data_IF_922769591283
#
_entry.id   IF_922769591283
#
_cell.length_a   1.000
_cell.length_b   1.000
_cell.length_c   1.000
_cell.angle_alpha   90.00
_cell.angle_beta   90.00
_cell.angle_gamma   90.00
#
_symmetry.space_group_name_H-M   'P 1'
#
loop_
_entity.id
_entity.type
_entity.pdbx_description
1 polymer ?
#
# COMPACT_ATOMS: atom_id res chain seq x y z
N UNK A 1 6.23 -4.07 2.63
CA UNK A 1 5.02 -4.48 2.13
C UNK A 1 5.76 -5.34 0.90
N UNK A 2 5.15 -5.63 0.11
CA UNK A 2 5.29 -6.31 -1.28
C UNK A 2 3.64 -6.07 -2.05
N UNK A 3 4.42 -5.50 -3.58
CA UNK A 3 3.55 -5.06 -4.83
C UNK A 3 3.98 -6.09 -5.85
N UNK A 4 2.92 -6.84 -6.45
CA UNK A 4 2.80 -7.89 -7.52
C UNK A 4 3.05 -6.81 -9.10
N UNK A 5 4.31 -6.84 -9.58
CA UNK A 5 4.44 -6.01 -10.57
C UNK A 5 4.12 -6.91 -12.06
N UNK A 6 3.93 -7.69 -12.08
CA UNK A 6 3.02 -8.82 -13.09
C UNK A 6 1.85 -8.07 -13.64
N UNK A 7 1.26 -7.70 -12.47
CA UNK A 7 -0.46 -6.83 -12.57
C UNK A 7 -0.36 -5.65 -13.38
N UNK A 8 0.91 -5.08 -13.59
CA UNK A 8 1.41 -4.09 -14.18
C UNK A 8 1.91 -4.15 -15.98
N UNK A 9 2.08 -5.61 -16.11
CA UNK A 9 2.58 -5.91 -17.32
C UNK A 9 3.82 -6.29 -17.10
N UNK A 10 4.41 -6.07 -15.76
CA UNK A 10 5.98 -6.18 -15.83
C UNK A 10 6.06 -7.25 -15.44
N UNK A 11 7.50 -7.92 -15.93
CA UNK A 11 7.89 -9.20 -15.33
C UNK A 11 8.91 -9.02 -13.89
N UNK A 12 8.85 -9.57 -13.47
CA UNK A 12 9.86 -9.96 -12.62
C UNK A 12 9.26 -10.17 -10.61
N UNK A 13 10.71 -9.73 -9.59
CA UNK A 13 10.01 -9.95 -8.46
C UNK A 13 9.12 -8.92 -8.04
N UNK A 14 8.49 -8.85 -6.16
CA UNK A 14 7.82 -7.11 -5.99
C UNK A 14 9.17 -6.37 -5.77
N UNK A 15 8.24 -5.41 -5.77
CA UNK A 15 8.56 -4.26 -5.25
C UNK A 15 9.66 -4.17 -3.49
N UNK A 16 10.57 -3.74 -3.42
CA UNK A 16 11.18 -3.41 -2.20
C UNK A 16 10.82 -2.09 -1.94
N UNK A 17 9.99 -1.74 -0.72
CA UNK A 17 9.97 -0.53 -0.57
C UNK A 17 10.30 -0.02 1.18
N UNK A 18 11.20 1.21 1.26
CA UNK A 18 11.20 1.54 2.57
C UNK A 18 10.60 2.79 2.54
N UNK A 19 9.82 3.02 3.57
CA UNK A 19 9.17 4.20 4.20
C UNK A 19 9.78 4.79 5.76
N UNK A 20 10.60 6.11 5.02
CA UNK A 20 11.14 6.94 6.05
C UNK A 20 9.96 8.40 6.23
N UNK A 21 8.74 8.57 7.70
CA UNK A 21 7.80 9.76 7.09
C UNK A 21 7.00 9.57 6.12
N UNK A 22 7.29 10.84 5.90
CA UNK A 22 6.50 10.66 4.20
C UNK A 22 7.41 10.65 3.06
N UNK A 23 8.27 10.05 3.38
CA UNK A 23 9.46 9.62 1.89
C UNK A 23 9.12 8.13 2.05
N UNK A 24 9.20 7.82 0.49
CA UNK A 24 9.32 6.45 0.28
C UNK A 24 10.43 6.00 -0.63
N UNK A 25 11.21 5.25 -0.26
CA UNK A 25 12.47 4.57 -1.32
C UNK A 25 11.88 3.18 -1.47
N UNK A 26 11.69 3.08 -2.93
CA UNK A 26 11.57 2.10 -3.63
C UNK A 26 12.58 1.84 -4.38
N UNK A 27 12.68 0.32 -4.05
CA UNK A 27 13.99 -0.28 -5.05
C UNK A 27 13.55 -0.88 -6.63
N UNK A 28 13.62 -0.65 -7.43
CA UNK A 28 13.28 -0.76 -8.98
C UNK A 28 13.97 -2.50 -9.14
N UNK A 29 13.21 -3.07 -9.54
CA UNK A 29 14.13 -4.27 -10.30
C UNK A 29 14.75 -4.42 -11.46
N UNK A 30 15.53 -4.99 -11.74
CA UNK A 30 16.89 -4.85 -12.53
C UNK A 30 16.14 -4.14 -13.68
N UNK A 31 15.25 -4.77 -14.52
CA UNK A 31 14.66 -4.31 -16.06
C UNK A 31 14.24 -2.97 -15.46
N UNK A 32 13.83 -2.26 -14.57
CA UNK A 32 12.91 -1.39 -14.53
C UNK A 32 14.18 0.14 -13.99
N UNK A 33 15.37 -0.37 -13.43
CA UNK A 33 16.51 0.19 -12.60
C UNK A 33 17.46 0.51 -14.39
N UNK A 34 17.56 -0.13 -15.31
CA UNK A 34 18.06 0.26 -16.61
C UNK A 34 17.91 1.65 -17.14
N UNK A 35 16.08 1.87 -16.78
CA UNK A 35 15.81 3.52 -17.13
C UNK A 35 16.51 4.32 -16.31
N UNK A 36 17.03 3.92 -14.64
CA UNK A 36 17.38 5.06 -14.20
C UNK A 36 19.25 5.64 -14.38
N UNK A 37 19.78 6.76 -13.94
CA UNK A 37 21.01 6.53 -14.07
C UNK A 37 21.93 5.93 -13.68
N UNK A 38 22.80 5.78 -14.48
CA UNK A 38 23.91 5.00 -13.82
C UNK A 38 24.32 4.86 -12.64
N UNK A 39 24.11 3.33 -12.00
CA UNK A 39 24.45 3.13 -10.24
C UNK A 39 23.37 3.15 -9.45
N UNK A 40 22.12 4.00 -10.64
CA UNK A 40 21.16 4.01 -9.10
C UNK A 40 19.94 2.74 -9.41
N UNK A 41 19.63 2.56 -8.12
CA UNK A 41 18.58 1.29 -8.09
C UNK A 41 17.20 1.63 -7.08
N UNK A 42 17.29 2.46 -6.64
CA UNK A 42 16.64 3.01 -5.80
C UNK A 42 15.79 4.20 -6.39
N UNK A 43 14.81 4.79 -6.34
CA UNK A 43 13.66 5.87 -6.50
C UNK A 43 13.33 6.41 -4.73
N UNK A 44 13.61 8.12 -4.71
CA UNK A 44 13.28 8.46 -3.71
C UNK A 44 11.77 9.65 -3.92
N UNK A 45 10.74 9.00 -3.61
CA UNK A 45 9.42 9.88 -3.45
C UNK A 45 9.01 10.34 -2.43
N UNK A 46 8.96 11.91 -2.55
CA UNK A 46 7.98 12.13 -1.43
C UNK A 46 6.54 12.53 -1.77
N UNK A 47 5.93 11.79 -0.90
CA UNK A 47 4.71 11.53 -1.14
C UNK A 47 3.41 12.82 -0.77
N UNK A 48 4.44 13.93 -0.23
CA UNK A 48 3.92 15.18 -0.05
C UNK A 48 3.61 16.13 -1.15
N UNK A 49 4.68 15.69 -2.42
CA UNK A 49 5.40 16.63 -3.79
C UNK A 49 4.58 15.53 -4.82
N UNK A 50 4.73 14.36 -4.61
CA UNK A 50 3.57 13.66 -5.28
C UNK A 50 2.23 13.54 -5.25
N UNK A 51 1.64 13.90 -4.37
CA UNK A 51 0.53 13.97 -3.80
C UNK A 51 0.01 15.25 -4.25
N UNK A 52 0.80 16.65 -4.27
CA UNK A 52 0.49 17.71 -5.12
C UNK A 52 0.29 17.77 -6.53
N UNK A 53 1.48 16.88 -7.02
CA UNK A 53 1.29 16.95 -8.96
C UNK A 53 -0.17 16.62 -8.88
N UNK A 54 -0.59 15.66 -8.26
CA UNK A 54 -1.58 14.59 -8.79
C UNK A 54 -3.54 14.84 -8.33
N UNK A 55 -3.21 16.20 -7.13
CA UNK A 55 -4.23 17.26 -6.47
C UNK A 55 -4.43 15.93 -5.44
N UNK A 56 -4.06 14.96 -4.76
CA UNK A 56 -4.67 14.15 -3.66
C UNK A 56 -3.48 14.10 -2.76
N UNK A 57 -4.20 14.17 -1.27
CA UNK A 57 -3.17 13.88 -0.07
C UNK A 57 -2.38 12.63 0.14
N UNK A 58 -1.60 12.47 -0.47
CA UNK A 58 -1.03 11.29 -0.15
C UNK A 58 0.09 10.77 1.06
N UNK A 59 0.04 11.55 2.05
CA UNK A 59 0.71 11.90 3.41
C UNK A 59 -0.35 10.51 3.91
N UNK A 60 -1.22 10.37 3.77
CA UNK A 60 -2.74 9.12 4.66
C UNK A 60 -1.66 7.73 4.37
N UNK A 61 -0.81 7.65 3.41
CA UNK A 61 -0.47 6.50 2.74
C UNK A 61 0.47 6.05 3.61
N UNK A 62 1.47 6.58 3.93
CA UNK A 62 2.69 6.18 4.86
C UNK A 62 1.93 6.48 6.15
N UNK A 63 0.80 6.93 7.09
CA UNK A 63 0.82 6.80 8.08
C UNK A 63 -0.38 5.68 8.45
N UNK A 64 -1.22 4.99 7.17
CA UNK A 64 -1.85 3.92 7.16
C UNK A 64 -0.87 2.58 7.18
N UNK A 65 0.43 2.78 6.27
CA UNK A 65 0.92 1.35 6.14
C UNK A 65 2.06 1.38 6.68
N UNK A 66 3.01 2.32 7.81
CA UNK A 66 4.10 2.28 8.79
C UNK A 66 3.13 2.69 10.16
N UNK A 67 1.64 2.79 11.07
CA UNK A 67 1.11 2.48 11.31
C UNK A 67 1.09 0.97 11.93
N UNK A 68 1.04 1.14 13.76
CA UNK A 68 0.82 0.36 14.24
C UNK A 68 -0.11 -1.12 13.20
N UNK A 69 -0.32 -2.21 13.31
CA UNK A 69 -1.27 -2.93 12.75
C UNK A 69 -2.73 -3.48 13.38
N UNK A 70 -2.48 -2.80 14.76
CA UNK A 70 -3.79 -2.78 15.76
C UNK A 70 -4.45 -2.09 15.17
N UNK A 71 -4.36 -0.68 15.03
CA UNK A 71 -5.36 0.40 14.48
C UNK A 71 -6.13 -0.05 13.06
N UNK A 72 -5.13 -0.51 11.70
CA UNK A 72 -5.63 -0.98 11.15
C UNK A 72 -7.05 -2.13 11.33
N UNK A 73 -6.40 -3.04 11.87
CA UNK A 73 -7.46 -4.14 12.52
C UNK A 73 -8.74 -3.23 13.22
N UNK A 74 -8.57 -2.68 13.82
CA UNK A 74 -9.75 -1.48 14.90
C UNK A 74 -10.46 -0.88 13.41
N UNK A 75 -9.60 -0.67 12.31
CA UNK A 75 -10.38 0.07 11.37
C UNK A 75 -11.00 -0.78 10.54
N UNK A 76 -10.74 -2.04 10.67
CA UNK A 76 -11.32 -3.02 9.65
C UNK A 76 -12.49 -3.62 10.34
N UNK A 77 -12.51 -3.30 11.92
CA UNK A 77 -14.08 -3.87 12.32
C UNK A 77 -14.92 -2.92 12.83
N UNK A 78 -14.72 -1.47 13.14
CA UNK A 78 -15.17 -0.42 12.86
C UNK A 78 -16.29 -0.17 11.46
N UNK A 79 -15.11 -0.43 10.19
CA UNK A 79 -15.67 0.58 9.10
C UNK A 79 -16.28 -0.91 8.12
N UNK A 80 -16.44 -1.94 9.23
CA UNK A 80 -17.01 -3.34 7.94
C UNK A 80 -18.05 -3.83 8.72
N UNK A 81 -19.86 -3.87 8.43
CA UNK A 81 -20.62 -4.34 9.26
C UNK A 81 -20.45 -6.55 8.66
N UNK A 82 -19.71 -6.38 8.01
CA UNK A 82 -19.80 -7.82 7.95
C UNK A 82 -18.24 -8.96 7.58
N UNK A 83 -18.00 -8.97 8.22
CA UNK A 83 -16.37 -9.93 8.46
C UNK A 83 -16.83 -11.26 8.39
N UNK A 84 -16.31 -12.49 7.09
CA UNK A 84 -16.40 -13.65 7.34
C UNK A 84 -15.58 -14.52 6.91
N UNK A 85 -15.27 -15.84 8.14
CA UNK A 85 -14.60 -16.28 8.22
C UNK A 85 -14.41 -17.17 7.12
N UNK A 86 -13.00 -17.02 5.78
CA UNK A 86 -13.12 -18.57 4.94
C UNK A 86 -13.08 -19.33 5.45
N UNK A 87 -11.43 -19.50 6.09
CA UNK A 87 -10.70 -20.80 6.54
C UNK A 87 -10.08 -20.42 7.30
N UNK A 88 -8.72 -21.48 6.96
CA UNK A 88 -7.21 -21.86 8.12
C UNK A 88 -6.70 -21.77 6.97
N UNK A 89 -5.12 -21.32 7.21
CA UNK A 89 -3.84 -20.89 6.00
C UNK A 89 -3.02 -20.81 6.64
N UNK A 90 -1.51 -21.63 6.28
CA UNK A 90 -0.47 -21.40 6.89
C UNK A 90 0.44 -19.88 6.53
N UNK A 91 0.72 -18.81 7.31
CA UNK A 91 1.40 -17.43 6.30
C UNK A 91 2.78 -17.80 7.35
N UNK A 92 4.02 -18.16 6.59
CA UNK A 92 4.93 -18.21 6.92
C UNK A 92 5.28 -19.60 7.86
N UNK A 93 4.60 -20.89 7.70
CA UNK A 93 4.73 -21.52 8.98
C UNK A 93 3.95 -21.24 9.90
N UNK A 94 3.48 -20.47 10.36
CA UNK A 94 2.21 -19.60 11.49
C UNK A 94 0.72 -20.06 10.71
N UNK A 95 -0.25 -21.01 11.35
CA UNK A 95 -0.98 -21.36 11.19
C UNK A 95 -2.43 -19.89 11.66
N UNK A 96 -3.10 -19.79 10.94
CA UNK A 96 -4.40 -18.59 10.84
C UNK A 96 -5.13 -18.75 10.37
N UNK A 97 -6.57 -17.82 10.87
CA UNK A 97 -7.99 -18.18 10.20
C UNK A 97 -7.70 -16.70 9.58
N UNK A 98 -8.17 -16.76 8.09
CA UNK A 98 -8.17 -16.26 7.29
C UNK A 98 -10.20 -15.46 7.49
N UNK A 99 -10.19 -14.74 7.24
CA UNK A 99 -10.95 -13.48 7.39
C UNK A 99 -11.05 -12.53 5.94
N UNK A 100 -12.51 -12.54 5.17
CA UNK A 100 -12.61 -11.72 4.27
C UNK A 100 -14.07 -10.84 4.70
N UNK A 101 -13.54 -9.30 4.58
CA UNK A 101 -14.24 -8.00 5.19
C UNK A 101 -14.53 -7.01 3.82
N UNK A 102 -15.63 -6.43 3.84
CA UNK A 102 -15.93 -5.27 3.33
C UNK A 102 -15.58 -4.19 3.82
N UNK A 103 -15.05 -3.07 3.79
CA UNK A 103 -14.61 -2.19 4.62
C UNK A 103 -15.81 -0.62 3.61
N UNK A 104 -16.92 -0.48 4.43
CA UNK A 104 -17.12 0.98 3.96
C UNK A 104 -16.43 2.03 4.42
N UNK A 105 -16.16 2.79 3.08
CA UNK A 105 -15.58 4.35 3.58
C UNK A 105 -16.17 4.94 3.83
N UNK A 106 -17.04 5.30 3.48
CA UNK A 106 -17.75 6.40 4.34
C UNK A 106 -18.00 6.18 5.60
N UNK A 107 -18.70 4.84 6.11
CA UNK A 107 -18.22 4.71 7.48
C UNK A 107 -16.89 5.33 8.26
N UNK A 108 -16.24 4.80 7.69
CA UNK A 108 -14.90 5.30 7.64
C UNK A 108 -14.37 6.59 8.08
N UNK A 109 -15.14 7.31 6.97
CA UNK A 109 -14.45 8.65 6.63
C UNK A 109 -15.74 9.66 7.51
N UNK A 110 -16.62 9.10 8.81
CA UNK A 110 -17.27 9.80 9.40
C UNK A 110 -16.61 9.52 11.10
N UNK A 111 -16.05 7.98 11.23
CA UNK A 111 -15.61 7.67 12.30
C UNK A 111 -14.11 8.37 12.42
N UNK A 112 -13.73 8.71 11.49
CA UNK A 112 -12.31 9.40 11.45
C UNK A 112 -12.38 10.89 11.05
N UNK A 113 -12.63 11.92 11.80
CA UNK A 113 -12.68 13.52 11.47
C UNK A 113 -11.76 14.15 10.87
N UNK A 114 -10.05 13.62 11.49
CA UNK A 114 -8.95 14.15 10.84
C UNK A 114 -8.46 13.48 9.61
N UNK A 115 -9.40 12.30 8.87
CA UNK A 115 -8.66 11.63 7.92
C UNK A 115 -10.01 11.63 7.00
N UNK A 116 -10.99 12.33 7.29
CA UNK A 116 -12.48 12.48 6.58
C UNK A 116 -12.26 12.93 4.80
N UNK A 117 -11.51 13.98 5.18
CA UNK A 117 -11.13 14.59 3.60
C UNK A 117 -10.02 13.71 2.81
N UNK A 118 -9.82 12.90 3.14
CA UNK A 118 -8.52 12.14 2.63
C UNK A 118 -9.24 10.73 1.97
N UNK A 119 -10.30 10.04 2.82
CA UNK A 119 -11.32 9.35 2.80
C UNK A 119 -11.84 9.68 1.72
N UNK A 120 -12.17 10.48 1.52
CA UNK A 120 -13.62 10.81 0.99
C UNK A 120 -13.17 11.18 -0.57
N UNK A 121 -11.59 11.81 -0.58
CA UNK A 121 -10.84 12.07 -1.85
C UNK A 121 -10.58 10.53 -2.53
N UNK A 122 -10.02 9.60 -1.64
CA UNK A 122 -9.92 8.06 -1.79
C UNK A 122 -11.22 7.65 -2.61
N UNK A 123 -12.10 7.77 -2.13
CA UNK A 123 -13.06 7.34 -2.50
C UNK A 123 -13.91 8.34 -3.73
N UNK A 124 -13.67 9.08 -4.26
CA UNK A 124 -13.71 9.72 -5.84
C UNK A 124 -12.48 9.43 -6.63
N UNK A 125 -11.22 9.16 -6.34
CA UNK A 125 -10.43 8.43 -6.85
C UNK A 125 -10.50 7.02 -7.01
N UNK A 126 -11.01 6.50 -6.45
CA UNK A 126 -11.60 4.97 -7.07
C UNK A 126 -12.76 4.61 -7.49
N UNK A 127 -13.67 5.49 -7.44
CA UNK A 127 -14.96 5.37 -8.17
C UNK A 127 -15.73 4.52 -6.90
N UNK A 128 -15.07 4.16 -5.90
CA UNK A 128 -16.04 3.07 -4.94
C UNK A 128 -15.97 3.30 -3.80
N UNK A 129 -17.08 3.29 -3.29
CA UNK A 129 -17.21 3.79 -1.35
C UNK A 129 -16.58 2.20 -0.22
N UNK A 130 -16.68 0.92 -1.14
CA UNK A 130 -16.35 0.20 -0.60
C UNK A 130 -15.21 -0.71 -1.25
N UNK A 131 -13.97 -1.13 -0.08
CA UNK A 131 -12.95 -1.76 -0.26
C UNK A 131 -12.86 -3.00 0.74
N UNK A 132 -12.72 -4.33 -0.62
CA UNK A 132 -12.29 -5.58 0.21
C UNK A 132 -10.99 -5.50 0.69
N UNK A 133 -11.39 -6.39 1.62
CA UNK A 133 -9.92 -6.63 2.26
C UNK A 133 -9.86 -8.12 2.73
N UNK A 134 -8.94 -8.85 2.84
CA UNK A 134 -8.73 -10.33 3.11
C UNK A 134 -7.69 -10.25 4.66
N UNK A 135 -7.70 -11.01 5.68
CA UNK A 135 -6.85 -10.55 6.98
C UNK A 135 -6.72 -12.03 7.48
N UNK A 136 -5.39 -12.32 7.39
CA UNK A 136 -5.25 -13.89 8.47
C UNK A 136 -4.92 -12.97 10.21
N UNK A 137 -5.47 -14.23 10.85
CA UNK A 137 -5.12 -13.95 12.28
C UNK A 137 -4.62 -14.90 12.83
N UNK A 138 -3.55 -15.05 13.47
CA UNK A 138 -2.89 -16.04 14.38
C UNK A 138 -3.79 -16.91 15.26
N UNK A 139 -3.52 -17.51 16.08
CA UNK A 139 -4.14 -17.85 17.77
C UNK A 139 -3.82 -17.16 18.74
N UNK A 140 -2.90 -15.79 18.66
CA UNK A 140 -2.46 -14.81 19.65
C UNK A 140 -3.45 -13.45 19.26
N UNK A 141 -4.24 -13.80 18.01
CA UNK A 141 -5.31 -12.41 17.46
C UNK A 141 -4.31 -11.88 17.43
N UNK A 142 -2.65 -11.77 16.69
CA UNK A 142 -1.87 -11.15 15.47
C UNK A 142 -2.62 -11.09 14.21
N UNK A 143 -2.50 -9.70 13.26
CA UNK A 143 -2.54 -9.85 11.74
C UNK A 143 -1.25 -10.28 11.32
N UNK A 144 -0.99 -11.45 10.95
CA UNK A 144 -0.04 -11.94 10.10
C UNK A 144 0.38 -11.78 8.68
N UNK A 145 -1.29 -11.34 8.06
CA UNK A 145 -1.03 -10.99 6.65
C UNK A 145 -2.45 -10.35 6.35
N UNK A 146 -2.33 -8.90 5.56
CA UNK A 146 -3.26 -8.07 5.09
C UNK A 146 -3.11 -8.57 3.26
N UNK A 147 -4.33 -8.32 3.10
CA UNK A 147 -4.58 -7.75 1.47
C UNK A 147 -5.55 -7.36 1.16
N UNK A 148 -5.00 -6.44 0.32
CA UNK A 148 -5.81 -5.05 -0.44
C UNK A 148 -6.53 -5.41 -2.08
N UNK A 149 -7.13 -5.38 -2.41
CA UNK A 149 -7.55 -5.24 -4.20
C UNK A 149 -8.64 -4.41 -4.36
N UNK A 150 -7.22 -3.15 -4.74
CA UNK A 150 -7.76 -1.88 -4.99
C UNK A 150 -8.38 -1.98 -6.49
N UNK A 151 -10.00 -1.99 -6.93
CA UNK A 151 -10.20 -1.75 -8.17
C UNK A 151 -10.58 -0.30 -8.98
N UNK A 152 -9.37 -0.22 -10.06
CA UNK A 152 -9.08 0.43 -10.68
C UNK A 152 -9.58 0.96 -12.10
N UNK A 153 -10.36 -0.22 -12.58
CA UNK A 153 -11.87 0.14 -13.68
C UNK A 153 -12.20 0.77 -13.56
N UNK A 154 -12.83 1.75 -12.82
CA UNK A 154 -13.46 2.99 -12.33
C UNK A 154 -13.01 3.86 -12.03
N UNK A 155 -11.55 3.83 -11.45
CA UNK A 155 -10.32 5.49 -11.31
C UNK A 155 -10.42 5.71 -12.75
N UNK A 156 -9.72 7.46 -11.85
CA UNK A 156 -9.58 8.33 -13.07
C UNK A 156 -8.16 7.90 -13.48
N UNK A 157 -7.59 7.26 -12.77
CA UNK A 157 -5.67 6.83 -12.62
C UNK A 157 -5.73 5.86 -14.01
N UNK A 158 -6.75 4.67 -14.24
CA UNK A 158 -6.93 4.12 -15.52
C UNK A 158 -7.25 4.51 -16.51
N UNK A 159 -7.86 5.59 -16.49
CA UNK A 159 -8.36 6.43 -17.44
C UNK A 159 -7.72 7.29 -17.90
N UNK A 160 -6.55 7.78 -17.17
CA UNK A 160 -6.17 8.60 -17.73
C UNK A 160 -4.39 7.99 -18.20
N UNK A 161 -3.90 6.30 -17.64
CA UNK A 161 -3.20 5.92 -18.19
C UNK A 161 -2.99 4.71 -19.22
N UNK A 162 -2.22 4.84 -20.02
CA UNK A 162 -2.22 3.13 -20.74
C UNK A 162 -1.56 2.80 -19.98
N UNK A 163 -2.03 1.36 -19.84
CA UNK A 163 -1.24 -0.13 -19.26
C UNK A 163 -1.40 -0.52 -18.21
N UNK A 164 -2.46 0.47 -17.16
CA UNK A 164 -2.80 0.19 -15.75
C UNK A 164 -3.50 -0.53 -15.78
N UNK A 165 -3.64 -1.23 -14.93
CA UNK A 165 -4.53 -2.60 -14.57
C UNK A 165 -5.91 -2.86 -14.24
N UNK A 166 -6.92 -2.88 -14.68
CA UNK A 166 -8.26 -2.77 -13.67
C UNK A 166 -8.54 -3.06 -12.34
N UNK A 167 -7.11 -3.80 -11.69
CA UNK A 167 -7.03 -4.08 -10.00
C UNK A 167 -6.01 -4.25 -10.00
N UNK A 168 -5.41 -3.65 -8.58
CA UNK A 168 -4.01 -3.50 -8.37
C UNK A 168 -4.12 -4.59 -6.88
N UNK A 169 -3.74 -5.66 -6.61
CA UNK A 169 -3.41 -6.28 -4.91
C UNK A 169 -2.27 -5.59 -4.35
N UNK A 170 -2.73 -5.54 -3.03
CA UNK A 170 -1.28 -5.13 -2.37
C UNK A 170 -1.27 -6.73 -1.00
N UNK A 171 -0.48 -6.87 -0.94
CA UNK A 171 -0.13 -8.21 0.37
C UNK A 171 1.27 -7.22 1.27
N UNK A 172 0.93 -7.36 2.84
CA UNK A 172 1.31 -6.73 3.61
C UNK A 172 1.43 -7.91 4.58
N UNK A 173 2.57 -8.63 4.75
CA UNK A 173 3.21 -9.70 5.38
C UNK A 173 3.72 -9.41 7.18
N UNK A 174 2.66 -9.47 7.86
CA UNK A 174 3.44 -8.73 9.02
C UNK A 174 4.09 -10.07 9.98
N UNK A 175 5.32 -9.76 10.26
CA UNK A 175 6.26 -10.88 11.11
C UNK A 175 7.36 -10.22 12.05
N UNK A 176 8.50 -11.16 12.86
CA UNK A 176 9.28 -10.57 13.61
C UNK A 176 8.50 -9.85 14.80
N UNK A 177 7.33 -10.02 15.45
CA UNK A 177 6.83 -9.16 16.09
C UNK A 177 7.48 -9.38 17.66
N UNK A 178 7.80 -7.50 18.41
CA UNK A 178 8.23 -7.47 19.45
C UNK A 178 9.92 -7.42 18.85
N UNK A 179 10.53 -7.70 17.70
CA UNK A 179 11.82 -7.67 17.51
C UNK A 179 12.15 -6.07 17.01
N UNK A 180 13.10 -5.29 17.66
CA UNK A 180 13.42 -3.28 17.18
C UNK A 180 13.80 -3.87 15.58
N UNK A 181 13.41 -3.40 14.76
CA UNK A 181 14.09 -3.07 13.53
C UNK A 181 14.77 -1.89 12.92
N UNK A 182 15.88 -1.83 13.01
CA UNK A 182 16.59 -0.70 12.37
C UNK A 182 16.32 -0.69 10.92
N UNK A 183 15.43 -0.25 10.07
CA UNK A 183 15.44 -0.70 8.39
C UNK A 183 16.48 0.70 7.64
N UNK A 184 17.59 0.14 7.73
CA UNK A 184 19.06 0.91 7.06
C UNK A 184 18.59 1.60 5.54
N UNK A 185 18.01 3.10 6.20
CA UNK A 185 18.11 3.54 4.55
C UNK A 185 19.04 3.12 3.33
N UNK A 186 18.57 3.28 1.76
CA UNK A 186 19.09 2.60 1.12
C UNK A 186 20.42 4.08 0.89
N UNK A 187 21.69 3.50 0.27
CA UNK A 187 22.69 4.18 0.44
C UNK A 187 22.52 5.54 -0.69
N UNK A 188 23.09 6.75 -0.51
CA UNK A 188 23.21 8.26 -0.88
C UNK A 188 23.36 8.02 -2.24
N UNK A 189 24.25 7.42 -3.02
CA UNK A 189 24.49 7.00 -4.08
C UNK A 189 23.94 6.29 -4.67
N UNK A 190 22.98 5.61 -4.60
CA UNK A 190 22.09 4.40 -5.19
C UNK A 190 20.53 5.26 -5.24
N UNK A 191 20.98 5.85 -4.50
CA UNK A 191 19.18 6.87 -4.84
C UNK A 191 19.17 8.14 -5.78
N UNK A 192 18.04 7.89 -6.83
CA UNK A 192 17.60 9.10 -7.17
C UNK A 192 16.19 9.72 -7.18
N UNK A 193 16.07 10.92 -7.07
CA UNK A 193 14.64 11.56 -6.59
C UNK A 193 13.98 11.59 -8.07
N UNK A 194 12.62 11.12 -7.78
CA UNK A 194 11.60 10.96 -8.71
C UNK A 194 11.60 12.11 -9.54
N UNK A 195 12.19 13.50 -8.71
CA UNK A 195 11.68 14.89 -9.91
C UNK A 195 12.54 14.97 -10.44
N UNK A 196 14.32 14.65 -10.42
CA UNK A 196 14.93 14.69 -11.07
C UNK A 196 15.04 13.44 -12.93
N UNK A 197 14.12 12.46 -12.24
CA UNK A 197 13.76 11.65 -13.38
C UNK A 197 12.54 12.14 -14.54
N UNK A 198 11.79 12.60 -13.63
CA UNK A 198 10.44 12.96 -14.45
C UNK A 198 10.54 14.63 -14.79
N UNK A 199 11.38 15.19 -14.88
CA UNK A 199 11.39 16.92 -15.41
C UNK A 199 11.09 17.87 -15.14
N UNK A 200 10.73 17.62 -13.81
CA UNK A 200 10.03 18.67 -12.86
C UNK A 200 10.28 20.40 -12.77
N UNK A 201 9.95 21.09 -13.77
CA UNK A 201 10.11 22.48 -13.25
C UNK A 201 8.77 23.00 -12.21
#
# INVERSE_FOLDING_TARGET
MLIDLSQFGLPGPPIDAVFDNATVYEKFPKALAAALPPGKSWVKVDLATAGRSVGVDLRGLSQTQAGDPSQTLDYLRGASDNVTRVGTEDVRGTSTAHYRAVIDLNKAADQSPTARDAIKSTIKLLGSSTQPVDAWVDAQGRVRRLKYTVDLSKSKVAASTPGVPGSVAFTLDLFDFGVPVQAALPPPDQVVDLNAITGGR
#
